data_IF_105868355164
#
_entry.id   IF_105868355164
#
_cell.length_a   1.000
_cell.length_b   1.000
_cell.length_c   1.000
_cell.angle_alpha   90.00
_cell.angle_beta   90.00
_cell.angle_gamma   90.00
#
_symmetry.space_group_name_H-M   'P 1'
#
loop_
_entity.id
_entity.type
_entity.pdbx_description
1 polymer ?
#
# COMPACT_ATOMS: atom_id res chain seq x y z
N UNK A 1 -12.07 -9.17 2.83
CA UNK A 1 -11.44 -8.35 3.08
C UNK A 1 -10.82 -8.41 1.64
N UNK A 2 -11.25 -7.69 0.53
CA UNK A 2 -10.24 -7.31 -0.78
C UNK A 2 -9.79 -6.16 -0.84
N UNK A 3 -8.53 -6.21 -0.77
CA UNK A 3 -7.21 -5.34 -0.33
C UNK A 3 -6.90 -5.42 -2.30
N UNK A 4 -6.64 -4.04 -2.42
CA UNK A 4 -6.54 -3.46 -4.21
C UNK A 4 -5.03 -3.17 -3.83
N UNK A 5 -4.06 -3.85 -4.21
CA UNK A 5 -2.60 -3.22 -4.20
C UNK A 5 -1.78 -2.26 -3.18
N UNK A 6 -1.28 -2.30 -2.34
CA UNK A 6 -0.71 -1.60 -1.66
C UNK A 6 0.59 -1.56 -3.17
N UNK A 7 1.49 -0.52 -3.35
CA UNK A 7 2.17 -0.45 -4.13
C UNK A 7 3.28 -0.42 -3.26
N UNK A 8 4.83 -1.14 -3.57
CA UNK A 8 6.07 -0.84 -3.12
C UNK A 8 7.15 0.02 -3.55
N UNK A 9 8.00 1.02 -3.01
CA UNK A 9 8.91 1.68 -3.81
C UNK A 9 10.33 1.06 -3.57
N UNK A 10 11.00 0.29 -4.39
CA UNK A 10 12.30 -0.35 -4.35
C UNK A 10 12.53 -1.71 -3.72
N UNK A 11 11.61 -2.48 -4.27
CA UNK A 11 12.76 -4.24 -5.05
C UNK A 11 13.06 -4.81 -4.15
N UNK A 12 12.61 -4.89 -2.81
CA UNK A 12 12.92 -5.94 -1.58
C UNK A 12 11.37 -6.54 -0.61
N UNK A 13 10.80 -7.44 -1.01
CA UNK A 13 10.03 -8.20 -0.14
C UNK A 13 8.31 -7.27 0.26
N UNK A 14 7.49 -7.31 -0.28
CA UNK A 14 6.32 -6.41 -0.08
C UNK A 14 5.23 -6.60 1.22
N UNK A 15 4.99 -5.50 1.97
CA UNK A 15 4.46 -4.74 2.84
C UNK A 15 3.25 -5.12 3.53
N UNK A 16 2.58 -5.73 2.19
CA UNK A 16 0.85 -6.78 2.07
C UNK A 16 1.08 -8.13 2.61
N UNK A 17 2.54 -8.32 2.28
CA UNK A 17 2.96 -10.21 2.82
C UNK A 17 3.42 -9.27 4.43
N UNK A 18 3.85 -8.22 4.74
CA UNK A 18 4.21 -8.04 5.67
C UNK A 18 3.36 -7.52 7.25
N UNK A 19 2.27 -7.26 6.62
CA UNK A 19 1.15 -6.56 7.28
C UNK A 19 0.34 -7.65 7.34
N UNK A 20 0.36 -8.60 6.19
CA UNK A 20 -0.84 -9.76 6.85
C UNK A 20 -0.09 -10.49 7.58
N UNK A 21 0.96 -10.52 7.70
CA UNK A 21 1.90 -11.60 8.28
C UNK A 21 2.05 -11.28 9.83
N UNK A 22 1.79 -9.69 10.35
CA UNK A 22 1.48 -9.10 11.36
C UNK A 22 -0.02 -8.74 11.77
N UNK A 23 -0.62 -8.15 11.29
CA UNK A 23 -2.51 -8.93 11.52
C UNK A 23 -2.80 -10.15 11.74
N UNK A 24 -2.37 -11.08 10.72
CA UNK A 24 -2.40 -12.53 11.34
C UNK A 24 -1.97 -13.43 12.37
N UNK A 25 -0.63 -12.52 12.72
CA UNK A 25 0.43 -12.80 13.77
C UNK A 25 0.06 -12.68 14.95
N UNK A 26 -0.85 -11.22 15.13
CA UNK A 26 -1.51 -10.19 15.98
C UNK A 26 -3.15 -11.00 16.56
N UNK A 27 -3.57 -11.70 15.36
CA UNK A 27 -5.57 -12.83 15.20
C UNK A 27 -4.75 -14.01 16.21
N UNK A 28 -4.00 -14.13 15.56
CA UNK A 28 -3.69 -15.45 16.16
C UNK A 28 -3.18 -15.36 18.16
N UNK A 29 -2.84 -14.10 18.73
CA UNK A 29 -2.58 -14.14 19.86
C UNK A 29 -0.62 -14.35 20.38
N UNK A 30 -0.35 -13.63 19.01
CA UNK A 30 1.16 -13.21 19.51
C UNK A 30 1.30 -11.67 19.98
N UNK A 31 2.39 -11.49 20.86
CA UNK A 31 2.88 -10.57 21.11
C UNK A 31 3.33 -9.35 20.49
N UNK A 32 3.87 -8.04 20.58
CA UNK A 32 4.44 -7.37 19.79
C UNK A 32 6.16 -7.26 19.43
N UNK A 33 6.38 -7.91 21.16
CA UNK A 33 7.71 -8.40 20.86
C UNK A 33 8.51 -9.58 20.48
N UNK A 34 7.05 -10.69 20.30
CA UNK A 34 7.45 -11.90 19.64
C UNK A 34 7.61 -11.65 18.13
N UNK A 35 6.52 -10.80 17.78
CA UNK A 35 6.66 -10.54 16.23
C UNK A 35 7.82 -9.46 15.38
N UNK A 36 8.62 -8.86 16.53
CA UNK A 36 9.98 -7.76 16.12
C UNK A 36 10.81 -8.78 16.64
N UNK A 37 10.98 -9.82 17.25
CA UNK A 37 12.11 -11.21 17.28
C UNK A 37 11.99 -11.65 15.89
N UNK A 38 10.61 -12.40 15.52
CA UNK A 38 10.53 -13.48 14.67
C UNK A 38 10.20 -12.81 12.95
N UNK A 39 9.99 -11.63 12.65
CA UNK A 39 9.74 -10.51 11.66
C UNK A 39 10.93 -9.91 11.41
N UNK A 40 11.69 -9.05 12.58
CA UNK A 40 13.12 -8.30 12.19
C UNK A 40 12.17 -7.02 12.11
N UNK A 41 10.95 -6.75 12.59
CA UNK A 41 10.05 -5.26 12.65
C UNK A 41 10.67 -4.69 13.92
N UNK A 42 10.20 -3.06 14.11
CA UNK A 42 10.39 -2.62 15.37
C UNK A 42 9.38 -2.87 16.21
N UNK A 43 8.67 -2.35 17.45
CA UNK A 43 8.26 -2.59 18.10
C UNK A 43 6.96 -1.58 17.99
N UNK A 44 7.61 -0.03 17.71
CA UNK A 44 6.91 0.36 16.79
C UNK A 44 6.11 0.51 15.85
N UNK A 45 7.04 0.17 14.84
CA UNK A 45 6.57 -0.22 12.99
C UNK A 45 5.09 -1.20 13.46
N UNK A 46 5.20 -2.44 14.22
CA UNK A 46 4.12 -3.38 14.48
C UNK A 46 2.27 -2.80 15.28
N UNK A 47 3.06 -1.92 15.94
CA UNK A 47 1.78 -1.12 16.66
C UNK A 47 1.67 0.16 15.93
N UNK A 48 2.04 0.75 15.02
CA UNK A 48 1.29 1.69 14.37
C UNK A 48 0.90 0.95 13.10
N UNK A 49 1.24 -0.21 12.56
CA UNK A 49 0.54 -0.96 10.99
C UNK A 49 -1.04 -1.89 12.35
N UNK A 50 -0.86 -2.31 12.93
CA UNK A 50 -1.90 -2.87 14.03
C UNK A 50 -2.93 -2.01 14.54
N UNK A 51 -2.78 -0.96 15.09
CA UNK A 51 -3.84 0.45 14.89
C UNK A 51 -4.54 0.77 13.86
N UNK A 52 -3.68 1.17 13.02
CA UNK A 52 -4.02 1.49 11.62
C UNK A 52 -4.65 0.29 10.93
N UNK A 53 -5.05 -0.75 11.11
CA UNK A 53 -5.41 -1.72 10.44
C UNK A 53 -7.24 -1.61 11.65
N UNK A 54 -6.76 -1.51 12.50
CA UNK A 54 -8.21 -1.87 13.35
C UNK A 54 -8.73 -0.29 13.16
N UNK A 55 -8.33 0.44 13.10
CA UNK A 55 -9.15 2.25 13.06
C UNK A 55 -9.97 1.85 10.90
N UNK A 56 -9.52 0.83 10.50
CA UNK A 56 -10.01 0.32 9.58
C UNK A 56 -11.50 -0.75 8.88
N UNK A 57 -11.14 -1.42 10.13
CA UNK A 57 -12.40 -2.22 10.17
C UNK A 57 -13.55 -1.98 11.06
N UNK A 58 -14.44 -1.60 9.74
CA UNK A 58 -16.19 -1.71 10.47
C UNK A 58 -16.33 -2.70 11.14
N UNK A 59 -16.92 -2.30 12.91
CA UNK A 59 -17.74 -3.51 13.75
C UNK A 59 -19.03 -4.08 12.68
N UNK A 60 -19.68 -4.60 11.71
CA UNK A 60 -20.48 -5.31 11.12
C UNK A 60 -20.48 -6.29 10.16
N UNK A 61 -19.00 -6.58 9.32
CA UNK A 61 -18.59 -7.75 8.53
C UNK A 61 -19.00 -7.51 6.96
N UNK A 62 -18.79 -6.00 6.58
CA UNK A 62 -18.80 -5.22 5.35
C UNK A 62 -17.37 -5.32 5.25
N UNK A 63 -16.34 -5.94 4.67
CA UNK A 63 -15.08 -5.52 3.95
C UNK A 63 -15.20 -4.29 3.68
N UNK A 64 -13.94 -2.97 4.42
CA UNK A 64 -13.79 -2.31 3.64
C UNK A 64 -12.87 -2.28 2.39
N UNK A 65 -12.48 -1.54 1.80
CA UNK A 65 -11.73 -1.71 0.45
C UNK A 65 -10.56 -0.22 0.87
N UNK A 66 -9.19 -0.73 0.69
CA UNK A 66 -8.48 0.50 1.38
C UNK A 66 -6.91 0.68 0.42
N UNK A 67 -6.71 1.95 -0.33
CA UNK A 67 -5.06 2.00 -0.78
C UNK A 67 -4.63 2.46 -0.46
N UNK A 68 -3.19 2.01 -0.24
CA UNK A 68 -1.81 2.60 0.03
C UNK A 68 -0.92 2.92 -0.54
N UNK A 69 -0.09 3.34 -0.70
CA UNK A 69 1.51 3.72 -1.36
C UNK A 69 2.82 3.56 -0.32
N UNK A 70 3.76 2.95 -0.23
CA UNK A 70 4.58 2.78 0.87
C UNK A 70 5.98 2.77 -0.06
N UNK A 71 7.17 3.28 0.76
CA UNK A 71 8.52 2.99 0.76
C UNK A 71 9.27 2.77 2.08
N UNK A 72 10.21 1.90 1.90
CA UNK A 72 11.07 1.52 2.95
C UNK A 72 11.24 2.53 4.06
N UNK A 73 10.65 3.96 3.64
CA UNK A 73 11.25 4.50 4.75
C UNK A 73 10.39 5.85 5.41
N UNK A 74 8.84 5.52 4.09
CA UNK A 74 7.90 6.50 5.07
C UNK A 74 6.51 5.78 4.57
N UNK A 75 5.52 6.10 4.51
CA UNK A 75 4.26 5.21 4.66
C UNK A 75 3.16 6.15 3.57
N UNK A 76 2.49 6.27 2.62
CA UNK A 76 1.90 7.24 2.43
C UNK A 76 0.23 7.27 2.98
N UNK A 77 -0.64 7.92 2.34
CA UNK A 77 -2.28 8.24 3.00
C UNK A 77 -2.81 6.75 2.59
N UNK A 78 -3.35 6.23 3.70
CA UNK A 78 -4.51 5.48 3.91
C UNK A 78 -5.51 5.61 3.22
N UNK A 79 -6.08 5.88 1.74
CA UNK A 79 -7.39 6.18 1.43
C UNK A 79 -8.44 4.62 1.18
N UNK A 80 -9.08 5.48 1.95
CA UNK A 80 -10.93 4.37 1.60
C UNK A 80 -11.25 4.33 0.90
N UNK A 81 -11.72 3.18 0.16
CA UNK A 81 -12.48 3.31 -1.02
C UNK A 81 -13.32 2.82 -0.73
N UNK A 82 -15.04 3.35 -0.96
CA UNK A 82 -16.63 3.14 -0.71
C UNK A 82 -16.75 1.65 -1.46
N UNK A 83 -16.39 1.07 -2.17
CA UNK A 83 -16.33 0.22 -3.24
C UNK A 83 -15.22 -0.06 -3.83
N UNK A 84 -15.41 -1.17 -5.23
CA UNK A 84 -14.12 -1.34 -6.11
C UNK A 84 -14.02 -0.37 -6.53
N UNK A 85 -12.56 0.22 -7.02
CA UNK A 85 -12.44 1.41 -8.00
C UNK A 85 -12.80 1.13 -9.61
N UNK A 86 -12.90 1.71 -9.96
CA UNK A 86 -13.27 1.72 -11.61
C UNK A 86 -11.87 2.16 -11.94
N UNK A 87 -11.22 2.06 -13.00
CA UNK A 87 -10.00 2.46 -13.46
C UNK A 87 -10.08 4.11 -13.64
N UNK A 88 -11.65 5.23 -13.59
CA UNK A 88 -10.94 6.24 -13.71
C UNK A 88 -10.99 6.83 -12.18
N UNK A 89 -11.93 6.03 -11.09
CA UNK A 89 -11.50 6.32 -9.77
C UNK A 89 -9.85 6.27 -9.12
N UNK A 90 -9.06 5.27 -10.04
CA UNK A 90 -7.98 4.85 -9.48
C UNK A 90 -7.52 6.17 -10.07
N UNK A 91 -7.47 6.59 -11.42
CA UNK A 91 -7.24 7.83 -12.13
C UNK A 91 -6.95 9.23 -11.23
N UNK A 92 -7.96 8.95 -10.15
CA UNK A 92 -8.07 10.27 -9.01
C UNK A 92 -6.83 10.22 -7.95
N UNK A 93 -6.57 8.64 -8.11
CA UNK A 93 -5.63 8.65 -7.08
C UNK A 93 -4.33 8.69 -7.11
N UNK A 94 -4.07 8.46 -8.75
CA UNK A 94 -2.28 8.59 -8.92
C UNK A 94 -1.67 9.91 -9.17
N UNK A 95 -2.27 11.00 -9.55
CA UNK A 95 -1.62 12.44 -9.68
C UNK A 95 -1.66 12.85 -7.81
N UNK A 96 -2.74 12.81 -7.28
CA UNK A 96 -2.55 13.19 -6.12
C UNK A 96 -2.27 12.93 -4.72
N UNK A 97 -1.90 11.50 -5.14
CA UNK A 97 -1.48 10.89 -4.01
C UNK A 97 -0.30 10.05 -4.01
N UNK A 98 -0.42 9.21 -5.22
CA UNK A 98 0.78 8.47 -5.98
C UNK A 98 1.70 9.65 -6.09
N UNK A 99 1.94 10.45 -7.08
CA UNK A 99 2.66 11.18 -7.59
C UNK A 99 3.48 12.13 -6.01
N UNK A 100 2.60 12.60 -5.28
CA UNK A 100 2.97 13.44 -4.71
C UNK A 100 4.12 12.88 -3.63
N UNK A 101 3.64 11.64 -3.26
CA UNK A 101 4.51 10.82 -2.19
C UNK A 101 5.44 10.45 -3.06
N UNK A 102 6.08 10.22 -4.46
CA UNK A 102 6.85 10.01 -5.16
C UNK A 102 7.69 11.40 -5.22
N UNK A 103 7.56 12.01 -5.12
CA UNK A 103 8.11 13.59 -5.40
C UNK A 103 8.58 13.59 -3.96
N UNK A 104 8.29 13.49 -2.86
CA UNK A 104 8.58 13.75 -1.10
C UNK A 104 9.62 12.63 -1.14
N UNK A 105 9.45 11.17 -1.61
CA UNK A 105 10.19 9.99 -0.86
C UNK A 105 11.58 9.59 -2.15
N UNK A 106 11.15 10.00 -3.07
CA UNK A 106 12.09 9.73 -4.05
C UNK A 106 12.31 10.98 -4.97
N UNK A 107 13.11 12.21 -4.20
CA UNK A 107 13.28 13.25 -4.90
C UNK A 107 14.74 13.22 -5.90
N UNK A 108 15.23 11.52 -5.62
CA UNK A 108 16.37 11.89 -6.96
C UNK A 108 15.66 10.70 -8.05
N UNK A 109 14.22 10.85 -8.28
CA UNK A 109 13.96 10.48 -9.87
C UNK A 109 14.12 9.03 -9.92
N UNK A 110 15.16 8.27 -8.67
CA UNK A 110 15.10 6.85 -8.57
C UNK A 110 14.09 5.67 -7.98
N UNK A 111 12.44 6.48 -7.63
CA UNK A 111 11.67 5.93 -7.39
C UNK A 111 11.19 4.00 -8.32
N UNK A 112 10.56 3.88 -7.84
CA UNK A 112 9.82 2.25 -8.48
C UNK A 112 8.88 2.41 -8.12
N UNK A 113 7.73 2.23 -8.66
CA UNK A 113 6.43 1.65 -8.13
C UNK A 113 6.04 0.36 -9.05
N UNK A 114 5.49 -0.39 -8.09
CA UNK A 114 5.01 -1.51 -8.23
C UNK A 114 3.63 -1.77 -8.19
N UNK A 115 2.32 -2.59 -8.48
CA UNK A 115 1.04 -2.57 -8.37
C UNK A 115 1.21 -3.81 -9.00
N UNK A 116 -0.24 -4.43 -8.70
CA UNK A 116 -1.11 -5.63 -8.48
C UNK A 116 -1.78 -5.55 -9.99
N UNK A 117 -1.80 -6.95 -10.46
CA UNK A 117 -2.62 -6.19 -12.02
C UNK A 117 -3.92 -6.86 -11.73
N UNK A 118 -4.88 -6.17 -10.74
CA UNK A 118 -5.71 -5.96 -10.42
C UNK A 118 -6.47 -5.13 -11.58
N UNK A 119 -7.85 -5.20 -12.39
CA UNK A 119 -8.57 -4.52 -12.83
C UNK A 119 -8.73 -3.02 -13.17
N UNK A 120 -8.62 -2.72 -11.96
CA UNK A 120 -8.81 -0.78 -11.85
C UNK A 120 -7.15 -0.54 -12.45
N UNK A 121 -5.95 -1.63 -12.30
CA UNK A 121 -4.58 -1.38 -12.29
C UNK A 121 -4.09 -1.19 -13.80
N UNK A 122 -5.05 -2.64 -14.19
CA UNK A 122 -5.05 -2.98 -15.08
C UNK A 122 -5.30 -2.31 -16.63
N UNK A 123 -6.44 -0.60 -16.00
CA UNK A 123 -7.12 -0.48 -16.93
C UNK A 123 -6.01 0.78 -18.28
N UNK A 124 -6.66 0.96 -18.97
CA UNK A 124 -5.76 1.36 -20.44
C UNK A 124 -6.24 3.10 -19.75
N UNK A 125 -6.80 3.70 -18.74
CA UNK A 125 -6.36 4.98 -18.18
C UNK A 125 -5.12 4.86 -17.26
N UNK A 126 -5.22 4.10 -16.57
CA UNK A 126 -4.45 3.88 -15.41
C UNK A 126 -2.91 3.55 -16.15
N UNK A 127 -2.86 2.69 -16.65
CA UNK A 127 -1.53 2.09 -17.51
C UNK A 127 -0.94 3.27 -18.26
N UNK A 128 -1.58 3.98 -19.40
CA UNK A 128 -1.27 5.33 -19.80
C UNK A 128 -0.86 6.28 -18.66
N UNK A 129 -1.34 6.74 -17.88
CA UNK A 129 -0.69 7.67 -16.84
C UNK A 129 0.10 7.35 -16.05
N UNK A 130 0.76 6.22 -16.06
CA UNK A 130 1.67 5.64 -15.27
C UNK A 130 3.01 5.74 -16.68
N UNK A 131 2.62 5.29 -17.65
CA UNK A 131 3.44 5.44 -19.09
C UNK A 131 3.87 6.99 -19.27
N UNK A 132 3.22 8.03 -18.36
CA UNK A 132 3.13 9.24 -19.03
C UNK A 132 4.27 10.03 -18.31
N UNK A 133 4.10 9.49 -17.10
CA UNK A 133 5.27 9.55 -15.47
C UNK A 133 6.48 8.92 -15.62
N UNK A 134 6.85 8.08 -16.32
CA UNK A 134 7.96 7.22 -16.63
C UNK A 134 8.95 7.25 -16.67
N UNK A 135 9.17 9.28 -16.66
CA UNK A 135 10.12 9.66 -16.32
C UNK A 135 10.67 10.31 -14.92
N UNK A 136 9.65 9.95 -14.09
CA UNK A 136 9.33 10.22 -12.87
C UNK A 136 9.39 9.06 -11.47
N UNK A 137 9.27 8.11 -12.05
CA UNK A 137 9.46 7.36 -11.55
C UNK A 137 9.70 5.72 -12.31
N UNK A 138 10.33 4.74 -12.47
CA UNK A 138 10.13 3.26 -13.27
C UNK A 138 8.76 2.65 -12.62
N UNK A 139 7.98 1.92 -13.97
CA UNK A 139 6.85 1.53 -13.37
C UNK A 139 7.07 -0.21 -13.52
N UNK A 140 6.89 -1.08 -12.50
CA UNK A 140 6.39 -2.33 -12.59
C UNK A 140 5.26 -3.39 -12.26
N UNK A 141 5.07 -4.17 -12.95
CA UNK A 141 4.14 -5.64 -13.04
C UNK A 141 4.55 -6.86 -12.31
#
# INVERSE_FOLDING_TARGET
>A
MYYIGSCCCNGRLSSDFERGVIVGAREMGHSISEMGMKFGFSRTTISRVYREYRGTVQSGGASVMVWDVCSWRDMGPLIRLETTPTGDRYLSILPDHLHSFMSIVHSDGFGQFQQDNATPHASRVATKWLQEHSSDFRHFH
#
